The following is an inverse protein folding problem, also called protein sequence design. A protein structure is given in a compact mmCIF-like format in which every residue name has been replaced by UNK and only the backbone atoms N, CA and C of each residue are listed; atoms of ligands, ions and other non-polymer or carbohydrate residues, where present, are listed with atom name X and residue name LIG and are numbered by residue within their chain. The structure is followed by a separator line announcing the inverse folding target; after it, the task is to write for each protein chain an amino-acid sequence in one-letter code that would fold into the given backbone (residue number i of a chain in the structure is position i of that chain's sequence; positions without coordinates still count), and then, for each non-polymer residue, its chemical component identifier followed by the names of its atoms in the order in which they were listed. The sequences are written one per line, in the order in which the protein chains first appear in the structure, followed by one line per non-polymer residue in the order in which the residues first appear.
data_IF_806189942164
#
_entry.id   IF_806189942164
#
_cell.length_a   1.000
_cell.length_b   1.000
_cell.length_c   1.000
_cell.angle_alpha   90.00
_cell.angle_beta   90.00
_cell.angle_gamma   90.00
#
_symmetry.space_group_name_H-M   'P 1'
#
loop_
_entity.id
_entity.type
_entity.pdbx_description
1 polymer ?
#
# COMPACT_ATOMS: atom_id res chain seq x y z
N UNK A 1 -3.48 -22.59 -11.69
CA UNK A 1 -3.30 -21.21 -12.28
C UNK A 1 -3.32 -19.90 -10.96
N UNK A 2 -2.00 -19.21 -10.84
CA UNK A 2 -2.17 -18.51 -9.38
C UNK A 2 -3.35 -16.96 -10.12
N UNK A 3 -4.12 -16.68 -8.99
CA UNK A 3 -4.95 -15.51 -9.37
C UNK A 3 -4.11 -14.21 -9.79
N UNK A 4 -4.76 -13.65 -10.23
CA UNK A 4 -4.59 -12.26 -10.18
C UNK A 4 -3.80 -11.20 -8.61
N UNK A 5 -2.70 -10.89 -9.05
CA UNK A 5 -2.14 -10.19 -7.75
C UNK A 5 -3.09 -8.86 -7.11
N UNK A 6 -3.55 -9.20 -5.59
CA UNK A 6 -3.69 -7.29 -5.41
C UNK A 6 -2.81 -6.84 -4.47
N UNK A 7 -3.26 -5.60 -5.36
CA UNK A 7 -2.18 -4.58 -4.84
C UNK A 7 -2.18 -3.64 -3.50
N UNK A 8 -1.44 -3.30 -2.71
CA UNK A 8 -1.99 -2.54 -1.49
C UNK A 8 -1.16 -1.42 -1.33
N UNK A 9 -1.29 -0.62 -0.34
CA UNK A 9 -0.91 0.76 -0.63
C UNK A 9 -0.85 0.96 1.74
N UNK A 10 0.34 0.68 2.14
CA UNK A 10 0.40 0.67 3.57
C UNK A 10 1.71 1.86 3.42
N UNK A 11 1.56 3.46 3.57
CA UNK A 11 2.73 4.59 3.79
C UNK A 11 3.47 3.96 4.89
N UNK A 12 3.00 3.87 6.69
CA UNK A 12 3.96 4.30 7.17
C UNK A 12 3.25 3.44 8.49
N UNK A 13 4.45 2.87 9.69
CA UNK A 13 3.93 2.14 10.88
C UNK A 13 3.48 1.08 10.67
N UNK A 14 2.89 0.54 11.96
CA UNK A 14 2.45 -0.93 11.63
C UNK A 14 0.86 -1.30 11.45
N UNK A 15 0.81 -2.19 11.20
CA UNK A 15 -0.57 -2.42 10.28
C UNK A 15 -1.73 -3.12 11.17
N UNK A 16 -2.62 -2.06 11.80
CA UNK A 16 -3.65 -2.30 12.07
C UNK A 16 -4.29 -4.10 12.27
N UNK A 17 -4.91 -4.02 13.17
CA UNK A 17 -6.20 -5.65 13.12
C UNK A 17 -6.99 -5.43 11.63
N UNK A 18 -6.91 -4.61 11.16
CA UNK A 18 -8.13 -4.38 9.99
C UNK A 18 -7.34 -4.59 8.71
N UNK A 19 -6.15 -3.61 8.58
CA UNK A 19 -5.47 -4.20 7.49
C UNK A 19 -4.69 -5.29 7.30
N UNK A 20 -4.08 -5.99 8.61
CA UNK A 20 -3.77 -7.27 8.66
C UNK A 20 -4.78 -8.37 8.16
N UNK A 21 -6.41 -8.34 8.85
CA UNK A 21 -7.20 -9.51 8.24
C UNK A 21 -7.79 -9.14 6.60
N UNK A 22 -8.00 -7.70 6.43
CA UNK A 22 -7.76 -7.73 5.05
C UNK A 22 -6.45 -8.32 4.09
N UNK A 23 -5.57 -7.90 4.10
CA UNK A 23 -4.93 -8.75 3.81
C UNK A 23 -4.65 -10.49 3.78
N UNK A 24 -4.96 -10.67 5.21
CA UNK A 24 -5.19 -12.59 5.78
C UNK A 24 -6.43 -12.98 4.67
N UNK A 25 -7.48 -12.56 3.76
CA UNK A 25 -8.45 -12.73 3.56
C UNK A 25 -8.35 -12.96 2.09
N UNK A 26 -7.61 -12.17 1.27
CA UNK A 26 -6.61 -12.38 -0.04
C UNK A 26 -6.11 -13.18 -0.49
N UNK A 27 -5.60 -13.30 0.29
CA UNK A 27 -4.42 -14.52 0.79
C UNK A 27 -4.87 -15.88 1.00
N UNK A 28 -5.70 -15.85 1.54
CA UNK A 28 -6.90 -17.15 2.24
C UNK A 28 -7.49 -17.39 1.07
N UNK A 29 -7.76 -16.83 0.32
CA UNK A 29 -8.64 -16.96 -1.20
C UNK A 29 -7.41 -17.51 -2.62
N UNK A 30 -5.86 -17.18 -1.80
CA UNK A 30 -5.07 -17.98 -3.15
C UNK A 30 -4.55 -16.53 -3.76
N UNK A 31 -5.08 -15.60 -3.63
CA UNK A 31 -4.82 -14.06 -4.35
C UNK A 31 -3.13 -13.91 -3.77
N UNK A 32 -2.16 -13.53 -4.73
CA UNK A 32 -0.56 -12.88 -4.37
C UNK A 32 -1.23 -11.40 -4.06
N UNK A 33 -0.29 -11.29 -2.29
CA UNK A 33 -1.01 -9.98 -2.06
C UNK A 33 0.57 -9.15 -2.29
N UNK A 34 0.56 -7.97 -3.04
CA UNK A 34 1.61 -6.96 -3.48
C UNK A 34 1.51 -5.85 -2.30
N UNK A 35 2.36 -5.92 -0.86
CA UNK A 35 2.12 -4.25 -0.18
C UNK A 35 3.23 -3.52 -0.55
N UNK A 36 3.23 -2.41 -1.64
CA UNK A 36 3.60 -0.85 -1.40
C UNK A 36 3.62 -0.49 -0.07
N UNK A 37 5.25 0.11 0.24
CA UNK A 37 5.40 0.42 1.39
C UNK A 37 6.50 1.44 1.56
N UNK A 38 6.51 2.71 2.30
CA UNK A 38 7.87 2.86 2.08
C UNK A 38 8.99 2.35 3.71
N UNK A 39 8.36 2.15 4.67
CA UNK A 39 8.75 1.31 5.64
C UNK A 39 8.65 -0.15 5.68
N UNK A 40 8.91 -1.48 5.93
CA UNK A 40 8.14 -2.59 5.64
C UNK A 40 7.42 -3.10 7.23
N UNK A 41 6.52 -2.91 7.11
CA UNK A 41 6.14 -3.21 8.72
C UNK A 41 6.28 -4.52 9.16
N UNK A 42 6.60 -4.35 10.42
CA UNK A 42 7.24 -5.76 10.84
C UNK A 42 6.09 -6.70 11.32
N UNK A 43 4.87 -5.88 11.67
CA UNK A 43 3.39 -7.08 12.13
C UNK A 43 2.77 -7.20 10.67
N UNK A 44 3.32 -7.46 9.31
CA UNK A 44 2.76 -7.82 8.21
C UNK A 44 2.43 -9.29 8.56
N UNK A 45 1.42 -10.26 7.95
CA UNK A 45 0.78 -11.10 7.38
C UNK A 45 2.16 -11.96 6.52
N UNK A 46 2.74 -13.23 7.04
CA UNK A 46 3.42 -14.30 6.34
C UNK A 46 2.87 -14.10 5.01
N UNK A 47 3.31 -14.19 3.91
CA UNK A 47 2.76 -14.58 2.07
C UNK A 47 2.89 -13.56 1.49
N UNK A 48 2.77 -12.26 2.36
CA UNK A 48 3.06 -10.75 1.84
C UNK A 48 4.22 -10.76 0.90
N UNK A 49 4.30 -10.05 -0.63
CA UNK A 49 5.13 -9.79 -1.20
C UNK A 49 5.56 -8.46 -1.17
N UNK A 50 6.31 -7.58 -0.38
CA UNK A 50 6.28 -6.18 -0.08
C UNK A 50 7.58 -5.68 -1.51
N UNK A 51 7.13 -4.54 -1.96
CA UNK A 51 7.90 -3.63 -2.47
C UNK A 51 8.06 -1.96 -2.78
N UNK A 52 8.48 -1.19 -2.56
CA UNK A 52 9.07 -0.28 -2.55
C UNK A 52 8.31 0.76 -2.67
N UNK A 53 6.89 1.73 -2.36
CA UNK A 53 6.51 2.63 -2.64
C UNK A 53 7.33 3.63 -3.32
N UNK A 54 8.46 3.71 -3.41
CA UNK A 54 9.30 4.77 -4.40
C UNK A 54 8.84 4.52 -5.70
N UNK A 55 8.91 3.48 -5.77
CA UNK A 55 9.27 2.96 -7.40
C UNK A 55 8.17 3.59 -7.69
N UNK A 56 6.68 4.00 -7.57
CA UNK A 56 5.55 4.09 -7.90
C UNK A 56 5.30 5.83 -7.47
N UNK A 57 5.60 6.03 -6.58
CA UNK A 57 5.47 7.58 -6.57
C UNK A 57 6.42 8.36 -4.75
N UNK A 58 7.59 8.64 -5.05
CA UNK A 58 8.62 9.40 -4.59
C UNK A 58 7.98 9.47 -2.95
N UNK A 59 8.46 9.17 -1.80
CA UNK A 59 7.93 9.56 -0.52
C UNK A 59 7.89 11.19 0.06
N UNK A 60 8.43 12.04 -0.81
CA UNK A 60 8.28 13.01 -0.96
C UNK A 60 7.34 13.97 -0.76
N UNK A 61 6.64 13.62 -1.46
CA UNK A 61 4.93 13.63 -2.10
C UNK A 61 3.86 12.91 -0.90
N UNK A 62 4.38 12.44 -0.38
CA UNK A 62 3.05 11.69 0.83
C UNK A 62 3.42 12.68 2.07
N UNK A 63 2.05 13.17 2.52
CA UNK A 63 1.61 13.92 3.74
C UNK A 63 2.77 13.62 4.67
N UNK A 64 2.83 14.69 5.64
CA UNK A 64 3.38 14.35 6.51
C UNK A 64 1.99 14.52 7.58
N UNK A 65 2.37 13.43 8.90
CA UNK A 65 1.00 13.39 9.93
C UNK A 65 1.19 14.46 11.08
N UNK A 66 2.45 15.77 10.77
CA UNK A 66 2.24 16.52 11.51
C UNK A 66 1.83 17.77 10.82
N UNK A 67 2.13 17.94 9.37
CA UNK A 67 1.69 19.18 8.62
C UNK A 67 0.02 19.34 8.85
N UNK A 68 -0.15 20.52 8.84
CA UNK A 68 -1.69 21.15 9.17
C UNK A 68 -2.27 20.29 7.71
N UNK A 69 -3.45 19.83 8.10
CA UNK A 69 -4.29 18.76 7.14
C UNK A 69 -4.77 19.90 5.61
N UNK A 70 -4.36 20.78 5.75
CA UNK A 70 -4.47 21.39 4.34
C UNK A 70 -2.85 21.73 3.37
N UNK A 71 -1.72 22.14 4.32
CA UNK A 71 -0.41 22.59 3.75
C UNK A 71 -0.09 21.57 2.88
N UNK A 72 -0.44 20.07 3.00
CA UNK A 72 0.28 19.35 2.15
C UNK A 72 -0.27 18.14 1.04
N UNK A 73 -1.77 18.35 1.86
CA UNK A 73 -3.22 17.05 1.40
C UNK A 73 -3.32 16.25 2.51
N UNK A 74 -3.96 15.34 1.85
CA UNK A 74 -4.74 14.44 2.70
C UNK A 74 -3.90 13.16 2.13
N UNK A 75 -3.68 12.31 3.15
CA UNK A 75 -3.76 10.96 3.07
C UNK A 75 -4.48 9.88 2.54
N UNK A 76 -5.83 10.13 1.55
CA UNK A 76 -6.33 10.27 0.94
C UNK A 76 -6.41 10.14 -0.47
N UNK A 77 -5.90 12.20 -0.76
CA UNK A 77 -5.56 12.22 -2.12
C UNK A 77 -4.70 11.62 -2.51
N UNK A 78 -3.28 11.33 -1.03
CA UNK A 78 -2.13 10.56 -1.57
C UNK A 78 -2.65 9.57 -2.36
N UNK A 79 -3.32 8.58 -1.43
CA UNK A 79 -3.47 7.08 -1.77
C UNK A 79 -4.22 7.01 -3.01
N UNK A 80 -5.30 7.96 -3.75
CA UNK A 80 -5.62 8.04 -4.68
C UNK A 80 -4.55 8.18 -5.68
N UNK A 81 -3.73 9.25 -5.38
CA UNK A 81 -2.58 9.43 -6.66
C UNK A 81 -2.07 8.54 -6.93
N UNK A 82 -1.72 7.59 -5.68
CA UNK A 82 -0.65 6.60 -5.90
C UNK A 82 -1.27 5.90 -6.30
N UNK A 83 -2.76 5.16 -6.44
CA UNK A 83 -3.31 4.25 -7.02
C UNK A 83 -3.34 4.27 -8.79
N UNK A 84 -3.52 5.54 -9.13
CA UNK A 84 -3.76 5.74 -10.89
C UNK A 84 -2.12 5.72 -11.28
N UNK A 85 -1.17 6.31 -10.28
CA UNK A 85 0.04 5.81 -10.62
C UNK A 85 0.70 4.19 -11.31
N UNK A 86 0.31 3.38 -9.75
CA UNK A 86 0.07 2.12 -10.00
C UNK A 86 -0.61 1.67 -11.03
N UNK A 87 -1.77 1.81 -11.37
CA UNK A 87 -2.06 1.45 -12.32
C UNK A 87 -1.69 1.69 -13.62
N UNK A 88 -1.52 2.83 -14.11
CA UNK A 88 -0.83 3.09 -15.28
C UNK A 88 0.79 1.81 -15.25
N UNK A 89 1.10 1.95 -14.35
CA UNK A 89 3.34 1.63 -14.56
C UNK A 89 2.63 -0.20 -14.26
N UNK A 90 1.50 -0.72 -13.59
CA UNK A 90 1.62 -1.90 -13.33
C UNK A 90 0.32 -2.52 -13.66
N UNK A 91 -0.50 -1.77 -14.40
CA UNK A 91 -2.33 -2.35 -13.88
C UNK A 91 -2.80 -2.73 -13.06
N UNK A 92 -3.58 -4.25 -13.39
CA UNK A 92 -4.13 -4.98 -11.93
C UNK A 92 -5.08 -4.61 -11.67
N UNK A 93 -5.29 -5.12 -10.23
CA UNK A 93 -6.04 -4.72 -9.16
C UNK A 93 -5.21 -4.30 -7.55
#
# INVERSE_FOLDING_TARGET
MTLDPIQMLWVRGPLSRMEQLSIRSFLAQGHPVHLYTYDAPENRPAGVRVFNANDIVPSALAPDRQAAPFEKGSMGSFSDYFRYQLMVKCGGW
#
